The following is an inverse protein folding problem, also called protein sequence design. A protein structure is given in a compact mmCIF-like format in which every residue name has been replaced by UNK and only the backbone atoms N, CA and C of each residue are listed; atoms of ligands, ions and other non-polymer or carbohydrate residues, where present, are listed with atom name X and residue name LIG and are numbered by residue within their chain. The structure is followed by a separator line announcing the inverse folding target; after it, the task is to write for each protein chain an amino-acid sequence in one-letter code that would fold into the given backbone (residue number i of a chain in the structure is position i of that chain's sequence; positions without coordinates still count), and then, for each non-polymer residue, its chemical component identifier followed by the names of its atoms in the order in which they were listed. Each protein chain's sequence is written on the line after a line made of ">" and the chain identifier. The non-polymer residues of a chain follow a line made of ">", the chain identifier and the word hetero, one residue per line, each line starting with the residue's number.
data_IF_001068310869
#
_entry.id   IF_001068310869
#
_cell.length_a   1.000
_cell.length_b   1.000
_cell.length_c   1.000
_cell.angle_alpha   90.00
_cell.angle_beta   90.00
_cell.angle_gamma   90.00
#
_symmetry.space_group_name_H-M   'P 1'
#
loop_
_entity.id
_entity.type
_entity.pdbx_description
1 polymer ?
#
# COMPACT_ATOMS: atom_id res chain seq x y z
N UNK A 1 -10.63 8.60 -13.27
CA UNK A 1 -12.17 8.63 -12.20
C UNK A 1 -13.28 8.13 -11.52
N UNK A 2 -13.06 6.97 -11.41
CA UNK A 2 -14.10 5.88 -11.11
C UNK A 2 -13.76 5.07 -9.85
N UNK A 3 -14.20 5.86 -8.40
CA UNK A 3 -13.55 5.14 -7.17
C UNK A 3 -14.57 4.49 -6.95
N UNK A 4 -13.99 3.07 -7.13
CA UNK A 4 -14.81 1.89 -7.23
C UNK A 4 -15.10 1.80 -5.49
N UNK A 5 -15.48 2.34 -4.78
CA UNK A 5 -15.92 2.23 -3.26
C UNK A 5 -16.49 0.98 -2.89
N UNK A 6 -15.58 -0.14 -2.67
CA UNK A 6 -15.61 -1.37 -1.93
C UNK A 6 -15.49 -1.56 -0.84
N UNK A 7 -16.59 -1.08 -0.08
CA UNK A 7 -16.35 -1.04 1.63
C UNK A 7 -16.33 -2.20 2.20
N UNK A 8 -16.17 -3.37 1.94
CA UNK A 8 -15.67 -4.46 2.12
C UNK A 8 -14.63 -5.19 1.56
N UNK A 9 -13.64 -4.78 0.43
CA UNK A 9 -12.36 -4.95 0.59
C UNK A 9 -11.29 -4.49 1.65
N UNK A 10 -11.13 -5.68 1.73
CA UNK A 10 -9.55 -5.68 2.75
C UNK A 10 -8.53 -6.09 1.84
N UNK A 11 -8.27 -6.74 0.18
CA UNK A 11 -7.40 -7.40 0.15
C UNK A 11 -6.86 -6.46 -1.12
N UNK A 12 -6.25 -5.11 -1.74
CA UNK A 12 -5.27 -5.16 -2.66
C UNK A 12 -4.52 -6.01 -3.18
N UNK A 13 -4.44 -6.21 -5.13
CA UNK A 13 -3.73 -7.16 -5.55
C UNK A 13 -3.72 -6.13 -6.91
N UNK A 14 -2.03 -5.19 -7.08
CA UNK A 14 -2.08 -4.50 -8.03
C UNK A 14 -0.63 -5.51 -9.03
N UNK A 15 -1.13 -5.57 -10.17
CA UNK A 15 -0.44 -6.49 -11.15
C UNK A 15 0.77 -5.15 -11.73
N UNK A 16 1.83 -5.38 -12.15
CA UNK A 16 3.16 -4.49 -13.05
C UNK A 16 2.85 -2.75 -12.13
N UNK A 17 3.09 -3.09 -10.58
CA UNK A 17 3.04 -2.04 -9.57
C UNK A 17 4.03 -0.98 -10.16
N UNK A 18 5.18 -1.72 -10.93
CA UNK A 18 6.62 -0.73 -11.20
C UNK A 18 6.21 0.60 -11.89
N UNK A 19 4.88 0.07 -12.86
CA UNK A 19 4.18 1.30 -14.10
C UNK A 19 3.74 2.14 -13.24
N UNK A 20 3.39 2.06 -11.59
CA UNK A 20 2.86 3.32 -11.37
C UNK A 20 3.67 4.46 -10.32
N UNK A 21 3.27 5.28 -10.61
CA UNK A 21 3.80 6.29 -9.58
C UNK A 21 3.92 6.30 -8.05
N UNK A 22 4.73 6.33 -7.39
CA UNK A 22 4.58 6.38 -6.27
C UNK A 22 3.44 6.70 -5.30
N UNK A 23 2.85 7.96 -5.57
CA UNK A 23 1.76 8.83 -4.84
C UNK A 23 0.43 7.86 -5.17
N UNK A 24 0.38 7.06 -6.77
CA UNK A 24 -0.30 6.61 -7.54
C UNK A 24 -0.70 4.99 -6.21
N UNK A 25 0.95 4.67 -5.91
CA UNK A 25 0.61 3.38 -4.96
C UNK A 25 0.13 3.77 -3.65
N UNK A 26 0.32 4.64 -3.48
CA UNK A 26 -0.21 5.34 -1.51
C UNK A 26 -1.74 5.18 -2.16
N UNK A 27 -2.29 6.30 -2.75
CA UNK A 27 -3.85 6.33 -2.78
C UNK A 27 -4.40 5.17 -3.20
N UNK A 28 -3.96 3.99 -4.15
CA UNK A 28 -4.33 3.04 -4.11
C UNK A 28 -4.07 2.18 -2.92
N UNK A 29 -3.43 1.68 -2.33
CA UNK A 29 -3.10 1.23 -1.05
C UNK A 29 -4.21 1.95 -0.13
N UNK A 30 -4.43 3.38 0.39
CA UNK A 30 -5.16 3.50 1.48
C UNK A 30 -6.74 3.49 1.20
N UNK A 31 -7.43 2.28 0.12
CA UNK A 31 -8.47 1.88 -0.30
C UNK A 31 -8.54 1.05 0.49
N UNK A 32 -7.66 0.53 1.18
CA UNK A 32 -8.07 -1.39 1.73
C UNK A 32 -7.78 -0.64 3.25
N UNK A 33 -8.05 -1.78 4.05
CA UNK A 33 -7.73 -2.16 5.31
C UNK A 33 -8.09 -0.54 6.28
N UNK A 34 -9.33 0.03 6.13
CA UNK A 34 -9.98 1.15 6.64
C UNK A 34 -10.95 0.03 7.85
N UNK A 35 -11.22 -0.97 7.72
CA UNK A 35 -12.03 -1.07 8.76
C UNK A 35 -11.14 -2.45 10.10
N UNK A 36 -12.31 -2.53 11.61
CA UNK A 36 -11.32 -2.71 12.43
C UNK A 36 -10.35 -4.48 11.82
N UNK A 37 -10.33 -4.74 10.61
CA UNK A 37 -9.51 -6.05 10.05
C UNK A 37 -8.71 -5.34 9.30
N UNK A 38 -7.45 -6.28 9.13
CA UNK A 38 -6.27 -6.44 8.75
C UNK A 38 -6.43 -6.22 6.98
N UNK A 39 -5.94 -5.24 6.76
CA UNK A 39 -5.97 -4.98 5.16
C UNK A 39 -4.51 -5.70 4.37
N UNK A 40 -4.39 -6.90 3.22
CA UNK A 40 -3.60 -6.70 2.37
C UNK A 40 -3.51 -5.96 1.35
N UNK A 41 -2.17 -5.16 1.15
CA UNK A 41 -2.04 -5.08 -0.24
C UNK A 41 -0.65 -5.73 -1.00
N UNK A 42 -0.60 -6.11 -2.16
CA UNK A 42 -0.18 -7.05 -3.03
C UNK A 42 0.80 -6.36 -4.23
N UNK A 43 1.69 -5.36 -4.18
CA UNK A 43 2.36 -4.61 -5.50
C UNK A 43 3.26 -5.61 -6.12
N UNK A 44 2.52 -6.40 -6.60
CA UNK A 44 3.23 -7.52 -8.02
C UNK A 44 3.93 -6.87 -9.06
N UNK A 45 4.93 -7.68 -9.97
CA UNK A 45 5.82 -7.39 -10.83
C UNK A 45 6.42 -8.46 -11.79
N UNK A 46 6.68 -8.96 -12.90
CA UNK A 46 6.89 -9.74 -13.82
C UNK A 46 8.29 -10.19 -13.08
N UNK A 47 8.04 -11.34 -12.73
CA UNK A 47 9.49 -12.08 -12.19
C UNK A 47 10.56 -11.73 -12.82
N UNK A 48 10.90 -11.75 -14.21
CA UNK A 48 11.96 -11.84 -15.14
C UNK A 48 12.23 -10.30 -15.65
N UNK A 49 11.12 -9.51 -14.81
CA UNK A 49 11.54 -8.35 -15.74
C UNK A 49 12.54 -7.53 -14.75
N UNK A 50 14.03 -6.84 -15.45
CA UNK A 50 14.69 -5.80 -14.55
C UNK A 50 14.26 -4.61 -14.23
N UNK A 51 14.09 -4.50 -13.19
CA UNK A 51 13.34 -3.07 -12.86
C UNK A 51 14.72 -1.88 -12.88
N UNK A 52 13.71 -0.67 -13.32
CA UNK A 52 14.75 0.50 -12.89
C UNK A 52 15.19 0.83 -11.36
N UNK A 53 16.55 1.19 -11.35
CA UNK A 53 16.55 2.06 -9.71
C UNK A 53 15.59 2.75 -9.13
N UNK A 54 14.63 3.69 -10.07
CA UNK A 54 13.18 4.44 -9.38
C UNK A 54 12.38 3.57 -9.46
N UNK A 55 12.19 2.74 -9.84
CA UNK A 55 10.77 1.33 -10.08
C UNK A 55 11.21 0.78 -8.60
N UNK A 56 12.55 0.07 -8.37
CA UNK A 56 12.82 -0.51 -7.19
C UNK A 56 12.56 0.42 -5.93
N UNK A 57 13.39 1.42 -6.00
CA UNK A 57 13.22 2.28 -5.14
C UNK A 57 11.68 2.81 -4.58
N UNK A 58 11.19 3.19 -5.41
CA UNK A 58 9.38 3.56 -5.38
C UNK A 58 8.62 2.20 -4.74
N UNK A 59 9.01 1.01 -5.19
CA UNK A 59 8.55 -0.46 -4.77
C UNK A 59 9.09 -0.65 -3.11
N UNK A 60 10.45 -0.26 -3.00
CA UNK A 60 10.98 -0.25 -1.69
C UNK A 60 10.21 0.59 -0.55
N UNK A 61 10.00 2.29 -0.88
CA UNK A 61 9.65 3.28 -0.37
C UNK A 61 7.81 2.74 0.14
N UNK A 62 7.05 2.42 -0.91
CA UNK A 62 5.68 1.95 -0.53
C UNK A 62 5.52 0.46 0.58
N UNK A 63 6.46 -0.13 0.53
CA UNK A 63 6.67 -1.09 1.69
C UNK A 63 7.19 -0.77 2.61
N UNK A 64 8.05 0.01 3.13
CA UNK A 64 8.37 0.32 3.77
C UNK A 64 7.40 1.54 5.12
N UNK A 65 6.55 2.34 4.27
CA UNK A 65 5.42 2.71 4.46
C UNK A 65 4.24 2.15 5.22
N UNK A 66 4.10 0.80 5.31
CA UNK A 66 3.83 -0.44 6.30
C UNK A 66 3.40 0.17 7.70
N UNK A 67 4.87 0.49 7.78
CA UNK A 67 4.58 0.52 9.38
C UNK A 67 3.51 1.75 10.26
N UNK A 68 2.59 1.39 10.58
CA UNK A 68 1.58 1.91 11.36
C UNK A 68 1.90 3.25 11.78
N UNK A 69 1.38 4.12 11.35
CA UNK A 69 1.97 5.72 11.34
C UNK A 69 1.67 6.19 12.99
N UNK A 70 2.73 6.40 12.98
CA UNK A 70 3.02 7.43 14.29
C UNK A 70 1.88 7.82 15.24
N UNK A 71 0.66 7.80 14.99
CA UNK A 71 -0.38 7.99 15.28
C UNK A 71 -1.17 6.81 16.09
N UNK A 72 -0.82 5.45 15.66
CA UNK A 72 -1.11 4.72 16.04
C UNK A 72 0.18 4.07 16.97
N UNK A 73 0.56 4.45 17.17
CA UNK A 73 1.85 4.01 18.07
C UNK A 73 2.17 5.29 18.94
N UNK A 74 1.23 6.65 19.03
CA UNK A 74 0.85 7.19 19.67
C UNK A 74 -0.14 6.72 20.11
N UNK A 75 -1.30 6.78 19.95
CA UNK A 75 -2.61 5.73 20.39
C UNK A 75 -2.43 4.52 21.24
N UNK A 76 -1.33 4.21 20.82
CA UNK A 76 -1.06 2.52 21.75
C UNK A 76 -0.51 3.41 23.19
N UNK A 77 0.17 4.65 23.11
CA UNK A 77 0.92 4.67 24.20
C UNK A 77 -0.14 5.60 25.29
N UNK A 78 -1.11 6.05 24.88
CA UNK A 78 -2.07 6.99 25.87
C UNK A 78 -3.36 6.08 26.30
N UNK A 79 -3.45 4.89 25.69
CA UNK A 79 -4.16 3.43 26.16
C UNK A 79 -3.42 2.55 27.65
N UNK A 80 -2.30 3.49 28.03
CA UNK A 80 -1.81 2.75 29.10
C UNK A 80 -1.63 3.68 30.70
#
# INVERSE_FOLDING_TARGET
>A
ETGVDVPNANTLIIEDADRFGLSQLYQLRGRVGRSSRIGYAYFLHPANKVLTETAEDRLQAIKEFTELGSGFKIAMRDLN
#
